data_IF_312872064800
#
_entry.id   IF_312872064800
#
_cell.length_a   1.000
_cell.length_b   1.000
_cell.length_c   1.000
_cell.angle_alpha   90.00
_cell.angle_beta   90.00
_cell.angle_gamma   90.00
#
_symmetry.space_group_name_H-M   'P 1'
#
loop_
_entity.id
_entity.type
_entity.pdbx_description
1 polymer ?
#
# COMPACT_ATOMS: atom_id res chain seq x y z
N UNK A 1 9.47 -11.56 -28.60
CA UNK A 1 10.34 -10.85 -28.06
C UNK A 1 10.66 -9.53 -28.25
N UNK A 2 11.23 -9.92 -29.56
CA UNK A 2 11.85 -8.34 -30.42
C UNK A 2 10.23 -7.36 -30.60
N UNK A 3 8.76 -7.98 -31.10
CA UNK A 3 7.91 -7.16 -31.21
C UNK A 3 7.39 -6.74 -30.44
N UNK A 4 7.40 -7.12 -29.22
CA UNK A 4 7.44 -6.59 -27.75
C UNK A 4 7.84 -5.95 -26.83
N UNK A 5 9.11 -6.20 -27.66
CA UNK A 5 10.40 -5.17 -26.80
C UNK A 5 10.57 -3.21 -28.08
N UNK A 6 9.91 -3.72 -29.32
CA UNK A 6 9.60 -2.75 -29.87
C UNK A 6 8.38 -2.12 -29.83
N UNK A 7 7.42 -2.97 -29.75
CA UNK A 7 6.12 -2.18 -29.07
C UNK A 7 5.46 -1.60 -28.04
N UNK A 8 6.79 -1.91 -27.04
CA UNK A 8 7.54 -0.93 -25.80
C UNK A 8 7.54 -0.02 -25.89
N UNK A 9 8.35 0.09 -26.83
CA UNK A 9 9.43 1.14 -27.02
C UNK A 9 9.26 2.32 -27.64
N UNK A 10 7.74 1.59 -28.57
CA UNK A 10 7.31 2.90 -29.76
C UNK A 10 6.10 3.26 -28.36
N UNK A 11 5.50 2.81 -27.41
CA UNK A 11 4.52 2.94 -27.07
C UNK A 11 4.67 4.01 -25.44
N UNK A 12 5.88 4.33 -25.05
CA UNK A 12 6.87 4.77 -24.06
C UNK A 12 7.06 6.16 -24.88
N UNK A 13 7.04 6.67 -26.37
CA UNK A 13 7.39 7.84 -26.77
C UNK A 13 5.99 8.85 -27.42
N UNK A 14 4.99 7.78 -27.08
CA UNK A 14 3.46 8.31 -27.96
C UNK A 14 2.91 9.17 -27.06
N UNK A 15 3.18 9.68 -26.12
CA UNK A 15 2.73 10.88 -24.85
C UNK A 15 2.83 11.99 -25.32
N UNK A 16 3.80 12.53 -26.04
CA UNK A 16 4.03 13.98 -26.02
C UNK A 16 3.14 14.14 -27.14
N UNK A 17 1.79 14.87 -26.77
CA UNK A 17 1.36 15.70 -28.17
C UNK A 17 1.63 16.75 -28.64
N UNK A 18 2.29 16.19 -29.79
CA UNK A 18 2.66 17.18 -31.08
C UNK A 18 2.83 16.71 -32.05
N UNK A 19 1.60 16.87 -33.30
CA UNK A 19 1.36 16.10 -34.72
C UNK A 19 2.00 16.00 -35.34
N UNK A 20 3.87 17.22 -34.91
CA UNK A 20 4.53 17.25 -36.42
C UNK A 20 5.82 16.41 -35.74
N UNK A 21 5.81 15.42 -34.36
CA UNK A 21 6.72 14.33 -34.15
C UNK A 21 5.97 12.56 -34.48
N UNK A 22 4.47 12.65 -34.61
CA UNK A 22 3.74 11.73 -35.39
C UNK A 22 4.40 11.18 -36.62
N UNK A 23 4.80 12.08 -37.50
CA UNK A 23 5.37 11.82 -39.00
C UNK A 23 6.79 11.21 -39.00
N UNK A 24 7.72 11.93 -37.83
CA UNK A 24 9.10 11.10 -37.68
C UNK A 24 9.53 10.14 -36.89
N UNK A 25 8.33 9.50 -36.15
CA UNK A 25 7.98 7.79 -36.18
C UNK A 25 7.72 6.83 -36.63
N UNK A 26 6.94 7.11 -37.69
CA UNK A 26 6.47 6.40 -38.65
C UNK A 26 7.93 5.42 -39.38
N UNK A 27 8.55 5.88 -39.50
CA UNK A 27 10.04 4.98 -39.93
C UNK A 27 10.62 4.82 -39.02
N UNK A 28 10.80 4.43 -37.57
CA UNK A 28 11.44 3.69 -37.13
C UNK A 28 11.58 2.40 -36.78
N UNK A 29 10.41 1.69 -37.18
CA UNK A 29 9.90 -0.11 -37.42
C UNK A 29 10.53 -0.68 -38.37
N UNK A 30 10.70 0.60 -39.71
CA UNK A 30 11.24 0.12 -40.78
C UNK A 30 12.65 0.00 -40.82
N UNK A 31 13.48 1.57 -40.46
CA UNK A 31 14.76 1.42 -39.86
C UNK A 31 15.50 0.25 -39.12
N UNK A 32 14.86 -0.33 -37.84
CA UNK A 32 14.83 -1.19 -37.16
C UNK A 32 15.00 -2.98 -37.97
N UNK A 33 13.72 -2.92 -39.28
CA UNK A 33 13.33 -4.08 -39.63
C UNK A 33 15.05 -4.03 -40.73
N UNK A 34 15.07 -3.03 -41.37
CA UNK A 34 16.25 -2.86 -42.48
C UNK A 34 17.23 -3.28 -41.77
N UNK A 35 17.79 -2.78 -40.62
CA UNK A 35 19.42 -3.32 -39.63
C UNK A 35 19.18 -4.64 -40.01
N UNK A 36 18.34 -5.19 -39.26
CA UNK A 36 18.15 -6.47 -39.36
C UNK A 36 18.14 -7.46 -40.68
N UNK A 37 17.53 -7.17 -41.38
CA UNK A 37 17.52 -7.83 -42.82
C UNK A 37 19.39 -7.17 -43.33
N UNK A 38 19.63 -6.14 -43.02
CA UNK A 38 21.37 -5.75 -43.56
C UNK A 38 22.32 -6.65 -42.70
N UNK A 39 22.26 -6.80 -41.71
CA UNK A 39 22.43 -7.78 -40.47
C UNK A 39 22.76 -9.12 -41.04
N UNK A 40 21.39 -9.61 -41.26
CA UNK A 40 21.58 -10.69 -41.91
C UNK A 40 21.85 -11.12 -43.31
N UNK A 41 21.80 -10.40 -43.87
CA UNK A 41 22.61 -10.24 -45.41
C UNK A 41 24.05 -9.94 -45.34
N UNK A 42 24.35 -8.87 -44.13
CA UNK A 42 25.96 -9.29 -44.01
C UNK A 42 26.99 -10.65 -43.39
N UNK A 43 25.82 -11.29 -42.50
CA UNK A 43 26.07 -12.50 -42.03
C UNK A 43 26.45 -13.79 -43.07
N UNK A 44 24.93 -14.03 -43.94
CA UNK A 44 25.29 -14.40 -45.30
C UNK A 44 25.86 -14.30 -46.45
N UNK A 45 26.54 -13.03 -46.76
CA UNK A 45 27.71 -12.77 -47.63
C UNK A 45 29.39 -13.03 -46.60
N UNK A 46 29.65 -13.10 -45.38
CA UNK A 46 30.53 -13.18 -44.43
C UNK A 46 30.42 -14.45 -44.49
N UNK A 47 29.99 -15.16 -44.25
CA UNK A 47 29.95 -16.61 -44.16
C UNK A 47 30.19 -16.82 -42.55
N UNK A 48 30.96 -15.84 -41.69
CA UNK A 48 31.12 -15.96 -40.22
C UNK A 48 29.58 -16.53 -39.53
N UNK A 49 30.50 -17.02 -38.71
CA UNK A 49 28.84 -17.59 -37.79
C UNK A 49 29.03 -16.58 -36.59
N UNK A 50 30.12 -16.27 -36.05
CA UNK A 50 30.66 -15.50 -35.04
C UNK A 50 29.69 -14.43 -35.09
N UNK A 51 29.35 -13.46 -36.33
CA UNK A 51 28.37 -12.41 -35.71
C UNK A 51 27.05 -12.62 -35.76
N UNK A 52 26.57 -13.72 -35.76
CA UNK A 52 25.27 -14.45 -35.33
C UNK A 52 25.38 -14.84 -33.98
N UNK A 53 26.66 -15.36 -33.29
CA UNK A 53 26.58 -15.54 -32.23
C UNK A 53 26.65 -14.28 -31.42
N UNK A 54 27.39 -13.36 -31.97
CA UNK A 54 27.56 -12.06 -31.00
C UNK A 54 25.75 -10.80 -30.93
N UNK A 55 24.86 -11.35 -31.94
CA UNK A 55 23.51 -11.13 -31.84
C UNK A 55 23.13 -11.54 -30.23
N UNK A 56 23.18 -12.35 -29.35
CA UNK A 56 22.95 -12.54 -27.95
C UNK A 56 23.08 -11.90 -27.08
N UNK A 57 24.66 -11.80 -27.13
CA UNK A 57 25.42 -10.79 -26.27
C UNK A 57 25.02 -9.18 -26.52
N UNK A 58 24.92 -8.75 -27.87
CA UNK A 58 24.17 -7.36 -28.24
C UNK A 58 22.84 -7.33 -27.54
N UNK A 59 22.05 -8.38 -27.42
CA UNK A 59 20.98 -8.33 -26.78
C UNK A 59 20.74 -8.21 -25.06
N UNK A 60 21.71 -8.61 -25.11
CA UNK A 60 21.94 -8.54 -23.62
C UNK A 60 22.68 -7.19 -23.08
N UNK A 61 23.23 -6.49 -23.77
CA UNK A 61 23.92 -5.70 -23.39
C UNK A 61 22.88 -4.47 -23.66
N UNK A 62 21.74 -4.33 -24.52
CA UNK A 62 20.93 -3.45 -24.91
C UNK A 62 20.48 -3.44 -23.58
N UNK A 63 19.50 -4.30 -23.31
CA UNK A 63 19.07 -4.64 -21.98
C UNK A 63 19.67 -4.42 -20.52
N UNK A 64 20.38 -4.92 -20.56
CA UNK A 64 21.19 -4.07 -19.35
C UNK A 64 21.52 -2.47 -19.18
N UNK A 65 21.86 -2.10 -20.52
CA UNK A 65 21.69 -0.74 -21.18
C UNK A 65 20.73 -0.21 -20.43
N UNK A 66 19.24 -0.45 -20.97
CA UNK A 66 17.72 0.12 -20.79
C UNK A 66 17.78 -0.26 -19.44
N UNK A 67 17.73 -1.20 -18.59
CA UNK A 67 17.32 -1.67 -16.92
C UNK A 67 18.16 -0.78 -16.38
N UNK A 68 19.77 -0.69 -16.03
CA UNK A 68 20.89 -0.54 -16.09
C UNK A 68 20.57 1.44 -15.44
N UNK A 69 20.40 1.63 -16.76
CA UNK A 69 20.42 3.02 -16.88
C UNK A 69 19.11 3.45 -15.59
N UNK A 70 18.28 3.20 -15.66
CA UNK A 70 17.27 3.33 -14.39
C UNK A 70 17.40 3.30 -13.35
N UNK A 71 18.33 2.28 -12.52
CA UNK A 71 18.96 2.21 -11.55
C UNK A 71 19.68 3.53 -10.87
N UNK A 72 20.32 4.41 -12.08
CA UNK A 72 20.80 5.73 -11.02
C UNK A 72 19.68 6.52 -11.55
N UNK A 73 18.70 6.46 -12.68
CA UNK A 73 17.47 7.78 -12.34
C UNK A 73 16.56 7.38 -12.67
N UNK A 74 16.07 7.61 -11.53
CA UNK A 74 14.47 7.24 -10.87
C UNK A 74 14.09 7.73 -11.51
N UNK A 75 12.13 7.25 -11.71
CA UNK A 75 11.82 5.77 -11.32
C UNK A 75 12.39 4.39 -12.16
N UNK A 76 12.36 3.50 -11.66
CA UNK A 76 13.43 2.37 -12.02
C UNK A 76 12.29 1.66 -13.04
N UNK A 77 12.68 1.09 -14.21
CA UNK A 77 12.40 0.36 -15.67
C UNK A 77 11.38 -0.28 -15.30
N UNK A 78 11.43 -1.28 -14.40
CA UNK A 78 9.91 -2.46 -13.85
C UNK A 78 9.00 -1.46 -12.83
N UNK A 79 9.28 -0.17 -12.52
CA UNK A 79 8.24 0.56 -12.02
C UNK A 79 7.51 0.95 -13.14
N UNK A 80 8.49 1.77 -14.03
CA UNK A 80 7.42 2.55 -15.34
C UNK A 80 6.65 1.31 -15.81
N UNK A 81 6.90 0.25 -15.95
CA UNK A 81 6.58 -0.58 -16.48
C UNK A 81 5.05 -0.97 -15.90
N UNK A 82 5.50 -1.16 -14.72
CA UNK A 82 4.04 -1.34 -13.64
C UNK A 82 3.03 -0.16 -13.98
N UNK A 83 3.87 1.47 -13.28
CA UNK A 83 2.59 2.20 -13.85
C UNK A 83 1.76 2.31 -14.74
N UNK A 84 2.42 2.06 -16.14
CA UNK A 84 2.16 1.94 -17.66
C UNK A 84 0.80 0.83 -17.34
N UNK A 85 1.00 -0.10 -16.89
CA UNK A 85 -0.27 -0.69 -16.38
C UNK A 85 -1.05 -0.79 -15.45
N UNK A 86 -1.40 -0.80 -14.40
CA UNK A 86 -1.58 0.18 -13.62
C UNK A 86 -1.41 1.69 -12.70
N UNK A 87 -2.41 2.49 -13.66
CA UNK A 87 -2.32 3.88 -13.61
C UNK A 87 -2.52 4.64 -11.79
N UNK A 88 -3.42 3.45 -10.82
CA UNK A 88 -3.66 4.22 -9.75
C UNK A 88 -2.34 3.68 -8.65
N UNK A 89 -1.10 3.57 -9.26
CA UNK A 89 -0.01 3.16 -8.66
C UNK A 89 0.37 4.60 -8.24
N UNK A 90 0.71 5.69 -8.73
CA UNK A 90 0.89 6.71 -9.53
C UNK A 90 0.28 7.87 -8.45
N UNK A 91 0.85 8.38 -7.57
CA UNK A 91 0.00 9.11 -6.00
C UNK A 91 -0.82 8.10 -5.20
N UNK A 92 -0.53 6.86 -4.86
CA UNK A 92 -0.96 6.23 -3.77
C UNK A 92 -0.19 6.42 -2.80
N UNK A 93 -0.47 5.84 -1.62
CA UNK A 93 0.08 5.75 -0.21
C UNK A 93 1.14 4.79 -0.26
N UNK A 94 0.91 4.11 -1.06
CA UNK A 94 2.10 2.30 -1.59
C UNK A 94 3.14 2.48 -2.53
N UNK A 95 2.86 4.12 -3.18
CA UNK A 95 4.07 4.34 -4.11
C UNK A 95 5.42 4.13 -3.55
N UNK A 96 6.05 4.53 -2.87
CA UNK A 96 7.14 4.48 -2.46
C UNK A 96 7.46 2.68 -1.84
N UNK A 97 6.17 2.29 -1.66
CA UNK A 97 6.61 0.83 -1.47
C UNK A 97 7.11 0.01 -2.69
N UNK A 98 5.92 0.26 -3.37
CA UNK A 98 6.21 -0.06 -5.11
C UNK A 98 7.49 0.40 -5.55
N UNK A 99 7.73 1.27 -5.85
CA UNK A 99 8.73 1.74 -6.00
C UNK A 99 10.25 0.84 -5.87
N UNK A 100 10.24 0.53 -4.37
CA UNK A 100 11.20 -0.08 -3.62
C UNK A 100 11.73 -1.54 -4.05
N UNK A 101 10.30 -1.92 -4.10
CA UNK A 101 10.04 -3.32 -4.74
C UNK A 101 10.26 -3.52 -6.32
N UNK A 102 10.27 -3.04 -7.03
CA UNK A 102 10.64 -3.07 -8.44
C UNK A 102 11.93 -2.46 -8.59
N UNK A 103 12.60 -1.57 -8.23
CA UNK A 103 13.69 -1.21 -8.36
C UNK A 103 14.78 -2.48 -8.10
N UNK A 104 14.34 -3.46 -6.84
CA UNK A 104 14.70 -4.90 -6.62
C UNK A 104 14.86 -5.50 -7.86
N UNK A 105 13.44 -5.73 -8.08
CA UNK A 105 13.39 -6.17 -9.57
C UNK A 105 14.56 -6.25 -10.62
N UNK A 106 14.03 -5.00 -11.03
CA UNK A 106 14.96 -4.09 -11.86
C UNK A 106 16.80 -4.44 -11.29
N UNK A 107 17.19 -4.84 -10.85
CA UNK A 107 18.40 -5.26 -9.74
C UNK A 107 18.39 -6.46 -10.38
N UNK A 108 17.34 -7.48 -10.13
CA UNK A 108 18.00 -8.84 -10.52
C UNK A 108 17.61 -8.91 -11.73
N UNK A 109 16.90 -7.97 -12.55
CA UNK A 109 17.11 -8.25 -14.53
C UNK A 109 18.50 -7.78 -14.95
N UNK A 110 19.13 -6.91 -14.22
CA UNK A 110 20.49 -6.47 -14.64
C UNK A 110 21.54 -7.51 -14.07
N UNK A 111 21.84 -8.29 -13.19
CA UNK A 111 22.26 -9.14 -12.74
C UNK A 111 21.84 -10.58 -13.79
N UNK A 112 20.42 -10.62 -13.96
CA UNK A 112 20.04 -11.70 -15.35
C UNK A 112 21.23 -11.40 -16.40
N UNK A 113 20.88 -9.87 -16.52
CA UNK A 113 21.26 -9.69 -18.00
C UNK A 113 23.19 -9.80 -18.27
N UNK A 114 23.59 -9.40 -17.01
CA UNK A 114 25.34 -9.85 -17.13
C UNK A 114 25.50 -11.09 -17.21
N UNK A 115 25.19 -11.84 -16.22
CA UNK A 115 25.06 -13.36 -16.08
C UNK A 115 25.08 -13.81 -17.61
N UNK A 116 23.77 -13.91 -17.90
CA UNK A 116 23.55 -14.35 -19.13
C UNK A 116 24.31 -13.99 -20.81
N UNK A 117 25.00 -12.33 -20.43
CA UNK A 117 25.98 -11.43 -21.40
C UNK A 117 26.91 -12.09 -21.39
N UNK A 118 27.59 -12.84 -20.12
CA UNK A 118 28.82 -13.44 -20.28
C UNK A 118 28.83 -14.60 -20.87
N UNK A 119 27.82 -15.78 -20.24
CA UNK A 119 27.74 -16.58 -20.64
C UNK A 119 27.22 -16.95 -22.61
N UNK A 120 26.82 -15.86 -22.71
CA UNK A 120 26.61 -15.69 -24.14
C UNK A 120 27.65 -15.38 -24.85
N UNK A 121 29.06 -14.82 -23.83
CA UNK A 121 30.21 -14.45 -25.24
C UNK A 121 31.17 -15.61 -24.56
N UNK A 122 30.89 -16.75 -23.72
CA UNK A 122 31.78 -17.30 -23.11
C UNK A 122 31.18 -18.70 -24.53
N UNK A 123 30.37 -18.83 -24.54
CA UNK A 123 29.62 -20.12 -25.68
C UNK A 123 30.02 -19.84 -27.04
N UNK A 124 29.80 -18.36 -26.99
CA UNK A 124 29.73 -18.03 -28.61
C UNK A 124 31.76 -18.01 -29.04
N UNK A 125 32.40 -17.64 -27.99
CA UNK A 125 34.11 -17.82 -28.25
C UNK A 125 34.66 -19.34 -27.95
N UNK A 126 34.40 -19.83 -27.05
CA UNK A 126 35.09 -21.24 -26.09
C UNK A 126 34.28 -22.30 -26.60
N UNK A 127 32.58 -22.41 -26.74
CA UNK A 127 31.75 -23.82 -27.20
C UNK A 127 31.91 -24.19 -28.70
N UNK A 128 31.58 -25.85 -28.46
CA UNK A 128 30.79 -25.64 -30.11
C UNK A 128 29.38 -24.76 -30.63
N UNK A 129 29.39 -24.98 -31.55
CA UNK A 129 27.85 -24.17 -32.27
C UNK A 129 26.72 -25.01 -32.20
N UNK A 130 26.85 -25.85 -31.39
CA UNK A 130 25.82 -26.85 -30.94
C UNK A 130 25.38 -26.46 -29.12
N UNK A 131 26.05 -26.19 -28.70
CA UNK A 131 26.03 -25.88 -26.89
C UNK A 131 26.18 -24.51 -27.20
N UNK A 132 26.07 -23.22 -28.37
CA UNK A 132 25.78 -22.20 -28.05
C UNK A 132 24.37 -21.87 -28.51
N UNK A 133 23.90 -23.08 -29.34
CA UNK A 133 22.88 -22.79 -29.92
C UNK A 133 22.17 -23.20 -28.80
N UNK A 134 22.14 -24.66 -28.20
CA UNK A 134 21.75 -24.70 -26.62
C UNK A 134 21.19 -23.82 -25.30
N UNK A 135 22.33 -23.20 -25.39
CA UNK A 135 22.23 -22.12 -25.04
C UNK A 135 21.58 -21.02 -24.87
N UNK A 136 21.62 -20.49 -25.94
CA UNK A 136 21.15 -18.83 -26.37
C UNK A 136 19.68 -19.66 -27.16
N UNK A 137 19.80 -20.49 -27.37
CA UNK A 137 18.06 -21.17 -28.23
C UNK A 137 17.46 -21.60 -27.30
N UNK A 138 17.58 -22.10 -26.16
CA UNK A 138 16.90 -22.52 -25.17
C UNK A 138 17.09 -22.21 -23.75
N UNK A 139 18.15 -22.83 -23.12
CA UNK A 139 19.00 -22.18 -21.65
C UNK A 139 18.17 -21.16 -21.44
N UNK A 140 18.73 -20.37 -22.27
CA UNK A 140 18.64 -19.01 -21.96
C UNK A 140 17.38 -18.16 -21.75
N UNK A 141 16.17 -18.21 -22.47
CA UNK A 141 14.64 -18.67 -22.50
C UNK A 141 14.11 -19.18 -21.47
N UNK A 142 14.27 -20.38 -20.96
CA UNK A 142 14.07 -21.15 -19.73
C UNK A 142 14.57 -20.17 -18.81
N UNK A 143 15.48 -19.68 -18.29
CA UNK A 143 16.00 -18.95 -16.78
C UNK A 143 15.25 -17.67 -16.81
N UNK A 144 14.84 -16.89 -18.19
CA UNK A 144 14.24 -15.69 -18.19
C UNK A 144 12.47 -15.96 -17.86
N UNK A 145 12.35 -17.10 -18.03
CA UNK A 145 11.10 -17.44 -17.86
C UNK A 145 11.06 -17.92 -16.47
N UNK A 146 11.76 -18.22 -15.86
CA UNK A 146 11.39 -18.72 -14.49
C UNK A 146 11.94 -17.19 -13.41
N UNK A 147 12.57 -16.63 -13.97
CA UNK A 147 12.66 -15.05 -13.31
C UNK A 147 11.03 -14.51 -13.17
N UNK A 148 10.64 -14.57 -14.75
CA UNK A 148 9.11 -14.25 -14.84
C UNK A 148 8.24 -14.99 -13.52
N UNK A 149 8.10 -16.07 -13.69
CA UNK A 149 7.82 -16.92 -12.99
C UNK A 149 7.69 -16.67 -11.37
N UNK A 150 8.71 -16.41 -10.67
CA UNK A 150 9.25 -16.22 -9.64
C UNK A 150 8.91 -15.04 -9.15
N UNK A 151 9.07 -13.92 -10.44
CA UNK A 151 8.54 -12.42 -10.24
C UNK A 151 6.68 -12.23 -9.69
N UNK A 152 6.17 -13.01 -10.97
CA UNK A 152 4.85 -13.16 -10.54
C UNK A 152 4.27 -14.17 -9.55
N UNK A 153 4.85 -14.37 -9.18
CA UNK A 153 4.51 -15.17 -7.73
C UNK A 153 4.28 -14.06 -6.73
N UNK A 154 5.52 -13.70 -6.29
CA UNK A 154 5.91 -13.05 -5.58
C UNK A 154 4.93 -12.06 -5.85
N UNK A 155 4.42 -10.79 -6.55
CA UNK A 155 4.21 -9.87 -6.86
C UNK A 155 2.66 -10.27 -6.48
N UNK A 156 1.81 -11.61 -6.71
CA UNK A 156 0.71 -11.70 -6.44
C UNK A 156 0.71 -12.31 -4.85
N UNK A 157 1.66 -12.59 -4.64
CA UNK A 157 1.94 -12.54 -2.86
C UNK A 157 2.36 -11.02 -2.05
N UNK A 158 2.58 -10.32 -2.42
CA UNK A 158 2.28 -9.27 -2.14
C UNK A 158 1.35 -7.85 -2.35
N UNK A 159 1.06 -7.90 -3.40
CA UNK A 159 -0.79 -7.52 -3.48
C UNK A 159 -1.61 -8.64 -2.95
N UNK A 160 -1.62 -9.52 -2.50
CA UNK A 160 -2.23 -10.24 -1.53
C UNK A 160 -2.35 -9.74 0.34
N UNK A 161 -0.88 -9.15 0.22
CA UNK A 161 -0.58 -8.67 1.54
C UNK A 161 -1.01 -7.25 1.73
N UNK A 162 -1.04 -6.66 0.81
CA UNK A 162 -1.40 -4.93 0.68
C UNK A 162 -2.75 -4.82 1.24
N UNK A 163 -3.75 -5.87 0.32
CA UNK A 163 -4.90 -5.70 1.21
C UNK A 163 -5.69 -6.96 2.29
N UNK A 164 -4.77 -7.17 3.06
CA UNK A 164 -4.87 -8.10 4.13
C UNK A 164 -6.44 -7.79 4.90
N UNK A 165 -7.35 -8.19 4.94
CA UNK A 165 -7.99 -7.51 5.99
C UNK A 165 -7.66 -7.95 7.67
N UNK A 166 -7.33 -6.59 8.64
CA UNK A 166 -6.52 -7.04 9.59
C UNK A 166 -7.70 -6.85 10.77
N UNK A 167 -8.12 -7.60 12.02
CA UNK A 167 -9.09 -7.22 12.31
C UNK A 167 -8.35 -6.07 13.59
N UNK A 168 -9.65 -5.01 13.86
CA UNK A 168 -8.88 -4.37 15.16
C UNK A 168 -8.66 -5.17 16.50
N UNK A 169 -9.29 -6.12 16.13
CA UNK A 169 -8.97 -7.13 17.76
C UNK A 169 -7.73 -7.77 18.08
N UNK A 170 -6.82 -7.83 16.64
CA UNK A 170 -5.31 -8.67 16.41
C UNK A 170 -4.64 -7.50 16.38
N UNK A 171 -5.09 -6.49 16.72
CA UNK A 171 -3.66 -5.27 16.04
C UNK A 171 -2.81 -5.14 17.62
N UNK A 172 -1.68 -5.76 17.32
CA UNK A 172 -0.09 -5.68 17.92
C UNK A 172 1.04 -4.67 17.45
N UNK A 173 1.47 -3.85 18.14
CA UNK A 173 2.75 -3.11 17.61
C UNK A 173 3.83 -3.98 16.45
N UNK A 174 3.80 -5.01 16.67
CA UNK A 174 4.58 -5.66 15.24
C UNK A 174 3.16 -6.13 14.04
N UNK A 175 2.50 -5.55 14.03
CA UNK A 175 1.13 -5.59 12.54
C UNK A 175 1.48 -4.80 11.78
N UNK A 176 2.06 -3.79 11.72
CA UNK A 176 2.82 -2.77 10.69
C UNK A 176 3.87 -2.48 11.05
N UNK A 177 5.03 -1.72 10.16
CA UNK A 177 5.79 -0.93 10.05
C UNK A 177 5.54 0.49 11.07
N UNK A 178 7.11 0.89 11.86
CA UNK A 178 6.76 2.06 12.22
C UNK A 178 6.09 3.20 11.15
N UNK A 179 6.49 2.72 10.36
CA UNK A 179 6.73 4.06 8.89
C UNK A 179 5.89 4.13 8.60
N UNK A 180 4.75 2.92 8.61
CA UNK A 180 3.40 2.46 7.82
C UNK A 180 2.63 3.74 8.24
N UNK A 181 2.32 4.73 6.76
CA UNK A 181 1.44 5.57 6.53
C UNK A 181 -0.27 4.69 6.76
N UNK A 182 -0.85 5.57 7.84
CA UNK A 182 -2.46 5.22 8.05
C UNK A 182 -3.11 6.11 7.76
N UNK A 183 -3.12 6.96 7.56
CA UNK A 183 -4.11 8.26 7.03
C UNK A 183 -3.06 9.72 6.69
N UNK A 184 -3.89 10.18 5.62
CA UNK A 184 -3.31 12.00 5.30
C UNK A 184 -4.36 12.47 5.56
N UNK A 185 -3.73 13.31 6.44
CA UNK A 185 -4.85 14.51 7.11
C UNK A 185 -5.94 15.76 6.04
N UNK A 186 -6.88 15.82 6.22
CA UNK A 186 -7.27 16.94 5.03
C UNK A 186 -6.89 18.22 4.91
N UNK A 187 -6.33 18.53 5.99
CA UNK A 187 -6.01 19.87 6.16
C UNK A 187 -4.55 20.07 5.72
N UNK A 188 -3.78 18.96 4.93
CA UNK A 188 -2.47 18.92 5.01
C UNK A 188 -2.26 18.35 3.11
N UNK A 189 -2.76 19.82 2.40
CA UNK A 189 -1.63 20.09 1.46
C UNK A 189 -0.54 19.98 1.33
N UNK A 190 0.34 20.17 3.03
CA UNK A 190 1.44 20.31 2.86
C UNK A 190 1.96 18.95 3.11
N UNK A 191 1.16 17.77 3.12
CA UNK A 191 1.72 15.98 3.14
C UNK A 191 1.65 15.59 4.54
N UNK A 192 1.43 16.30 5.67
CA UNK A 192 1.23 15.63 7.13
C UNK A 192 0.28 14.29 7.26
N UNK A 193 1.06 13.10 7.31
CA UNK A 193 0.51 12.02 7.67
C UNK A 193 0.41 11.76 8.78
N UNK A 194 -0.38 10.68 9.19
CA UNK A 194 -0.35 9.84 10.53
C UNK A 194 0.38 8.25 10.39
N UNK A 195 1.19 8.04 10.94
CA UNK A 195 1.95 6.82 11.24
C UNK A 195 1.44 5.33 11.94
N UNK A 196 2.15 4.69 11.66
CA UNK A 196 1.48 3.51 12.43
C UNK A 196 2.15 3.55 14.03
N UNK A 197 3.36 4.69 14.18
CA UNK A 197 4.05 4.78 15.65
C UNK A 197 2.78 6.12 15.95
N UNK A 198 2.64 6.76 15.31
CA UNK A 198 1.90 7.74 15.80
C UNK A 198 0.55 7.41 16.14
N UNK A 199 -0.31 6.16 16.02
CA UNK A 199 -1.19 5.62 16.13
C UNK A 199 -1.15 5.05 17.57
N UNK A 200 0.22 3.99 17.71
CA UNK A 200 0.65 3.50 19.19
C UNK A 200 1.14 4.25 20.20
N UNK A 201 1.23 5.46 19.92
CA UNK A 201 1.52 6.20 20.54
C UNK A 201 0.49 7.19 21.00
N UNK A 202 -0.64 7.65 20.47
CA UNK A 202 -1.44 8.22 20.89
C UNK A 202 -2.47 7.14 21.06
N UNK A 203 -2.30 6.02 21.03
CA UNK A 203 -3.68 4.88 22.10
C UNK A 203 -3.26 4.93 23.45
N UNK A 204 -1.63 4.53 23.01
CA UNK A 204 -1.03 4.46 24.67
C UNK A 204 -1.03 5.85 26.04
N UNK A 205 -1.12 6.60 24.92
CA UNK A 205 -1.56 7.87 25.81
C UNK A 205 -2.55 8.08 26.21
N UNK A 206 -3.98 7.76 25.16
CA UNK A 206 -5.25 7.60 26.14
C UNK A 206 -5.28 6.52 26.91
N UNK A 207 -4.66 5.68 26.22
CA UNK A 207 -5.00 4.43 27.70
C UNK A 207 -4.74 4.75 28.86
N UNK A 208 -2.92 5.13 28.70
CA UNK A 208 -2.53 5.71 30.45
C UNK A 208 -3.64 6.59 31.21
N UNK A 209 -4.24 7.30 30.39
CA UNK A 209 -5.46 8.33 30.98
C UNK A 209 -6.80 7.24 31.28
N UNK A 210 -6.97 6.89 30.60
CA UNK A 210 -8.34 6.24 30.78
C UNK A 210 -8.43 4.98 31.77
N UNK A 211 -6.92 4.23 31.81
CA UNK A 211 -6.89 3.33 33.01
C UNK A 211 -6.93 3.91 34.15
N UNK A 212 -6.43 5.17 34.73
CA UNK A 212 -6.46 5.99 36.03
C UNK A 212 -8.25 6.29 36.21
N UNK A 213 -8.98 6.25 35.66
CA UNK A 213 -10.33 6.32 35.92
C UNK A 213 -11.42 4.98 36.03
N UNK A 214 -12.05 5.26 37.60
CA UNK A 214 -12.70 3.94 37.84
C UNK A 214 -13.73 3.78 36.95
N UNK A 215 -13.86 4.61 36.35
CA UNK A 215 -15.60 4.29 35.38
C UNK A 215 -15.49 3.29 34.10
N UNK A 216 -16.20 2.29 34.27
CA UNK A 216 -16.48 0.91 33.53
C UNK A 216 -17.10 1.68 32.23
N UNK A 217 -18.02 2.71 32.19
CA UNK A 217 -18.54 2.93 31.20
C UNK A 217 -18.03 4.24 30.65
N UNK A 218 -18.09 4.56 29.19
CA UNK A 218 -17.70 5.41 28.61
C UNK A 218 -18.60 6.23 27.34
N UNK A 219 -19.08 7.77 26.96
CA UNK A 219 -19.58 8.16 26.15
C UNK A 219 -18.47 8.39 24.56
N UNK A 220 -18.62 8.19 23.99
CA UNK A 220 -17.20 8.57 22.93
C UNK A 220 -18.06 9.31 21.56
N UNK A 221 -17.43 10.22 21.58
CA UNK A 221 -17.58 10.87 20.30
C UNK A 221 -17.12 12.13 19.60
N UNK A 222 -16.30 11.56 18.89
CA UNK A 222 -15.49 12.62 18.33
C UNK A 222 -15.51 12.82 16.64
N UNK A 223 -15.53 13.97 15.83
CA UNK A 223 -15.69 14.26 14.62
C UNK A 223 -14.62 13.86 13.59
N UNK A 224 -13.54 14.12 14.27
CA UNK A 224 -12.06 13.45 13.97
C UNK A 224 -11.85 12.02 13.95
N UNK A 225 -11.72 11.72 12.61
CA UNK A 225 -12.10 9.98 12.69
C UNK A 225 -10.12 9.40 13.46
N UNK A 226 -9.34 10.27 13.47
CA UNK A 226 -8.40 10.05 13.75
C UNK A 226 -8.56 10.28 15.56
N UNK A 227 -8.67 10.92 16.00
CA UNK A 227 -9.17 10.81 17.50
C UNK A 227 -10.34 9.93 17.66
N UNK A 228 -11.09 9.58 17.20
CA UNK A 228 -11.84 8.53 16.92
C UNK A 228 -11.29 7.23 17.11
N UNK A 229 -10.73 6.87 16.47
CA UNK A 229 -9.95 5.95 16.18
C UNK A 229 -8.80 5.29 17.07
N UNK A 230 -8.48 6.51 17.82
CA UNK A 230 -7.49 6.03 18.80
C UNK A 230 -7.90 6.14 19.86
N UNK A 231 -9.29 6.89 20.19
CA UNK A 231 -10.17 6.68 21.75
C UNK A 231 -10.55 5.40 21.57
N UNK A 232 -11.34 5.09 20.86
CA UNK A 232 -12.21 3.92 20.20
C UNK A 232 -11.54 2.58 21.06
N UNK A 233 -10.00 2.23 20.19
CA UNK A 233 -9.25 1.80 20.99
C UNK A 233 -8.52 1.41 21.68
N UNK A 234 -8.22 2.77 22.60
CA UNK A 234 -8.08 2.40 23.59
C UNK A 234 -8.95 2.16 25.15
N UNK A 235 -9.79 2.58 25.17
CA UNK A 235 -11.05 2.52 25.27
C UNK A 235 -11.17 0.65 25.42
N UNK A 236 -11.55 -0.07 24.58
CA UNK A 236 -11.51 -1.30 24.20
C UNK A 236 -10.62 -2.25 24.78
N UNK A 237 -8.89 -1.77 24.44
CA UNK A 237 -7.89 -2.16 25.53
C UNK A 237 -7.71 -2.04 27.29
N UNK A 238 -8.71 -1.27 27.28
CA UNK A 238 -8.86 -1.05 28.82
C UNK A 238 -9.81 -1.46 29.29
N UNK A 239 -10.65 -2.33 28.12
CA UNK A 239 -11.76 -3.12 28.53
C UNK A 239 -13.04 -2.31 29.08
N UNK A 240 -13.61 -0.95 28.72
CA UNK A 240 -14.39 -0.32 29.19
C UNK A 240 -15.39 -0.53 28.28
N UNK A 241 -16.74 -0.07 28.52
CA UNK A 241 -17.64 -0.32 27.53
C UNK A 241 -18.25 0.57 26.89
N UNK A 242 -18.32 0.61 25.59
CA UNK A 242 -17.76 1.97 24.93
C UNK A 242 -19.33 2.19 24.19
N UNK A 243 -20.32 3.69 24.47
CA UNK A 243 -21.73 4.17 23.81
C UNK A 243 -21.13 5.06 23.07
N UNK A 244 -21.53 4.75 21.53
CA UNK A 244 -21.33 5.32 20.56
C UNK A 244 -22.84 6.32 20.07
N UNK A 245 -22.25 7.83 19.72
CA UNK A 245 -23.37 8.60 19.58
C UNK A 245 -23.11 9.61 18.65
N UNK A 246 -24.32 10.10 18.22
CA UNK A 246 -23.80 10.54 16.96
C UNK A 246 -24.56 12.30 17.30
N UNK A 247 -25.10 12.51 18.26
CA UNK A 247 -25.90 14.02 19.40
C UNK A 247 -25.10 13.60 20.25
N UNK A 248 -24.65 15.14 20.19
CA UNK A 248 -23.75 15.77 21.53
C UNK A 248 -24.45 17.23 22.50
N UNK A 249 -26.12 16.99 21.92
CA UNK A 249 -26.43 18.18 22.23
C UNK A 249 -27.10 17.64 23.95
N UNK A 250 -26.63 18.98 24.49
CA UNK A 250 -26.97 18.56 26.30
C UNK A 250 -28.12 17.74 26.83
N UNK A 251 -29.16 18.10 26.32
CA UNK A 251 -30.19 17.21 26.43
C UNK A 251 -29.95 15.73 26.01
N UNK A 252 -29.60 15.05 25.05
CA UNK A 252 -29.19 14.02 24.39
C UNK A 252 -28.08 13.60 25.45
N UNK A 253 -27.05 14.17 25.76
CA UNK A 253 -26.20 13.40 26.16
C UNK A 253 -26.49 13.17 28.05
N UNK A 254 -27.79 14.58 28.29
CA UNK A 254 -28.01 14.35 29.87
C UNK A 254 -28.66 12.93 30.10
N UNK A 255 -29.62 12.89 28.85
CA UNK A 255 -30.69 11.56 28.60
C UNK A 255 -29.56 9.93 28.72
N UNK A 256 -28.82 9.98 28.04
CA UNK A 256 -28.04 8.80 27.92
C UNK A 256 -26.91 8.92 28.98
N UNK A 257 -26.64 9.57 29.91
CA UNK A 257 -25.71 10.11 30.70
C UNK A 257 -25.74 9.23 31.81
N UNK A 258 -25.44 7.89 32.78
CA UNK A 258 -25.86 7.61 33.64
C UNK A 258 -24.43 7.65 34.61
N UNK A 259 -25.02 7.72 36.10
CA UNK A 259 -23.84 7.64 36.92
C UNK A 259 -23.11 6.95 37.02
N UNK A 260 -21.54 7.38 36.86
CA UNK A 260 -20.86 5.96 37.13
C UNK A 260 -20.25 6.33 35.28
N UNK A 261 -20.63 7.22 34.30
CA UNK A 261 -20.08 7.18 33.09
C UNK A 261 -19.40 8.25 32.86
N UNK A 262 -18.33 7.82 32.15
CA UNK A 262 -17.47 9.23 31.39
C UNK A 262 -17.65 9.47 30.07
N UNK A 263 -17.17 10.86 29.67
CA UNK A 263 -17.78 11.36 28.34
C UNK A 263 -16.37 11.72 28.00
N UNK A 264 -15.87 11.45 26.54
CA UNK A 264 -14.94 11.58 25.83
C UNK A 264 -14.95 12.13 24.11
N UNK A 265 -14.29 13.62 24.51
CA UNK A 265 -14.83 13.81 22.50
C UNK A 265 -13.69 14.86 22.30
N UNK A 266 -13.52 14.96 21.41
CA UNK A 266 -12.78 16.13 20.46
C UNK A 266 -13.50 17.76 19.75
N UNK A 267 -14.75 17.58 20.45
CA UNK A 267 -15.65 18.98 20.01
C UNK A 267 -15.84 19.73 21.45
N UNK A 268 -16.17 21.30 21.13
CA UNK A 268 -16.47 22.13 21.96
C UNK A 268 -18.19 22.66 21.76
N UNK A 269 -18.67 22.78 22.72
CA UNK A 269 -19.80 23.34 22.33
C UNK A 269 -19.81 24.91 22.62
N UNK A 270 -20.11 25.89 22.05
CA UNK A 270 -20.29 27.20 22.05
C UNK A 270 -18.61 27.95 21.85
N UNK A 271 -17.52 27.00 21.67
CA UNK A 271 -15.94 27.71 22.04
C UNK A 271 -15.57 26.85 23.69
N UNK A 272 -16.47 26.06 24.48
CA UNK A 272 -15.74 25.93 25.82
C UNK A 272 -16.00 24.38 25.79
N UNK A 273 -15.11 23.75 26.72
CA UNK A 273 -15.29 22.39 26.81
C UNK A 273 -16.26 22.01 27.25
N UNK A 274 -17.11 20.65 27.27
CA UNK A 274 -18.29 20.10 27.48
C UNK A 274 -18.15 20.02 29.04
N UNK A 275 -18.62 20.35 29.79
CA UNK A 275 -18.57 20.23 31.16
C UNK A 275 -18.55 18.15 31.52
N UNK A 276 -17.36 18.20 32.45
CA UNK A 276 -17.61 16.72 32.42
C UNK A 276 -17.37 15.82 31.64
N UNK A 277 -16.56 15.71 30.39
CA UNK A 277 -15.87 15.34 29.58
C UNK A 277 -14.56 15.58 29.51
N UNK A 278 -13.59 14.28 28.78
CA UNK A 278 -12.86 14.12 28.77
C UNK A 278 -12.12 14.69 27.58
N UNK A 279 -11.61 15.72 27.15
CA UNK A 279 -11.41 16.48 25.73
C UNK A 279 -9.59 15.46 24.74
N UNK A 280 -10.10 14.84 23.94
CA UNK A 280 -8.71 13.88 23.66
C UNK A 280 -7.42 14.93 23.46
N UNK A 281 -7.86 15.83 22.87
CA UNK A 281 -6.99 16.79 22.07
C UNK A 281 -5.98 17.27 23.45
N UNK A 282 -6.51 17.78 24.45
CA UNK A 282 -5.60 18.04 25.85
C UNK A 282 -5.10 16.53 26.44
N UNK A 283 -5.47 15.66 26.10
CA UNK A 283 -5.17 14.16 26.61
C UNK A 283 -3.87 14.04 26.60
N UNK A 284 -3.92 14.19 24.71
CA UNK A 284 -2.65 13.71 23.90
C UNK A 284 -1.53 15.04 23.61
N UNK A 285 -1.44 16.21 24.21
CA UNK A 285 -0.76 17.45 23.96
C UNK A 285 -0.33 17.52 25.56
N UNK A 286 -0.85 16.94 26.69
CA UNK A 286 -0.56 17.31 27.70
C UNK A 286 -0.06 16.14 28.62
N UNK A 287 0.17 14.55 27.22
CA UNK A 287 0.53 13.49 28.04
C UNK A 287 1.87 13.34 27.37
N UNK A 288 3.24 12.82 28.54
CA UNK A 288 4.45 12.58 27.99
C UNK A 288 4.12 11.32 27.28
N UNK A 289 5.36 11.33 26.89
CA UNK A 289 5.79 10.24 25.51
C UNK A 289 5.73 8.80 26.26
N UNK A 290 4.87 8.03 25.49
CA UNK A 290 5.13 6.82 26.38
C UNK A 290 5.97 5.84 25.98
N UNK A 291 7.00 5.41 27.07
CA UNK A 291 7.85 4.47 26.73
C UNK A 291 7.79 3.62 26.00
N UNK A 292 8.71 2.37 25.06
CA UNK A 292 8.83 1.14 24.10
C UNK A 292 7.40 0.63 25.04
N UNK A 293 7.94 0.03 25.94
CA UNK A 293 6.98 -1.25 26.70
C UNK A 293 5.48 -0.91 27.00
N UNK A 294 5.52 0.91 27.11
CA UNK A 294 3.71 0.60 27.15
C UNK A 294 3.23 0.79 25.72
N UNK A 295 3.73 1.25 24.59
CA UNK A 295 3.73 1.56 23.35
C UNK A 295 3.37 -0.19 22.73
N UNK A 296 4.20 -1.14 23.10
CA UNK A 296 4.59 -2.38 22.41
C UNK A 296 3.66 -3.73 23.36
N UNK A 297 3.52 -3.70 24.33
CA UNK A 297 2.79 -4.22 25.29
C UNK A 297 0.78 -3.81 25.54
N UNK A 298 0.26 -3.47 24.39
CA UNK A 298 -1.01 -2.86 24.61
C UNK A 298 -2.11 -4.36 25.05
N UNK A 299 -2.66 -4.11 25.41
CA UNK A 299 -3.63 -5.59 25.83
C UNK A 299 -4.47 -5.91 24.58
N UNK A 300 -4.85 -6.90 24.30
CA UNK A 300 -5.55 -7.92 23.23
C UNK A 300 -7.44 -7.36 23.48
N UNK A 301 -7.79 -6.85 22.52
CA UNK A 301 -9.16 -6.76 22.22
C UNK A 301 -10.00 -8.46 22.19
N UNK A 302 -10.94 -8.56 23.68
CA UNK A 302 -11.50 -9.66 22.93
C UNK A 302 -12.41 -9.56 21.80
N UNK A 303 -12.51 -9.89 20.73
CA UNK A 303 -14.02 -9.97 20.21
C UNK A 303 -15.22 -10.17 20.08
N UNK A 304 -14.94 -11.30 21.14
CA UNK A 304 -16.57 -11.82 21.58
C UNK A 304 -17.54 -11.11 22.75
N UNK A 305 -16.49 -10.06 23.42
CA UNK A 305 -17.45 -9.00 24.48
C UNK A 305 -18.13 -8.17 23.80
N UNK A 306 -19.41 -7.99 24.13
CA UNK A 306 -20.49 -7.60 23.59
C UNK A 306 -20.27 -5.52 24.31
N UNK A 307 -18.75 -5.17 24.66
CA UNK A 307 -18.65 -3.85 25.37
C UNK A 307 -18.89 -2.47 24.24
N UNK A 308 -19.79 -2.69 23.01
CA UNK A 308 -20.12 -1.42 22.26
C UNK A 308 -21.08 -1.67 22.32
N UNK A 309 -21.47 -0.43 22.71
CA UNK A 309 -23.12 0.31 22.09
C UNK A 309 -23.25 1.46 21.39
N UNK A 310 -24.59 0.76 20.49
CA UNK A 310 -25.05 2.01 19.87
C UNK A 310 -26.56 2.12 19.51
N UNK A 311 -26.62 4.03 20.24
CA UNK A 311 -27.63 4.28 20.39
C UNK A 311 -28.84 4.21 18.63
N UNK A 312 -30.00 3.61 18.80
CA UNK A 312 -30.73 3.70 18.15
C UNK A 312 -31.90 4.55 18.12
N UNK A 313 -32.79 5.11 17.06
CA UNK A 313 -33.98 6.10 17.39
C UNK A 313 -35.22 5.12 17.78
N UNK A 314 -35.10 4.66 19.07
CA UNK A 314 -36.45 4.40 19.76
C UNK A 314 -37.99 4.47 18.97
N UNK A 315 -38.72 3.35 18.34
CA UNK A 315 -40.25 3.86 17.92
C UNK A 315 -40.79 4.39 19.64
N UNK A 316 -40.69 4.73 20.69
CA UNK A 316 -41.29 5.27 21.89
C UNK A 316 -40.12 6.68 22.30
N UNK A 317 -38.97 7.27 20.99
CA UNK A 317 -38.69 8.65 21.52
C UNK A 317 -37.36 8.61 22.54
N UNK A 318 -37.44 7.48 23.00
CA UNK A 318 -36.36 7.52 24.09
C UNK A 318 -34.83 6.52 23.44
N UNK A 319 -33.56 7.11 23.51
CA UNK A 319 -32.56 6.13 22.95
C UNK A 319 -32.43 5.23 23.20
N UNK A 320 -32.12 4.03 22.86
CA UNK A 320 -32.01 2.51 23.12
C UNK A 320 -30.70 2.27 22.90
N UNK A 321 -29.56 1.87 23.79
CA UNK A 321 -28.60 1.58 23.45
C UNK A 321 -28.60 0.08 23.25
N UNK A 322 -27.91 -0.34 22.06
CA UNK A 322 -28.10 -1.77 21.19
C UNK A 322 -26.24 -2.62 21.73
N UNK A 323 -26.21 -2.97 22.49
CA UNK A 323 -24.94 -3.67 22.71
C UNK A 323 -24.36 -4.60 21.25
N UNK A 324 -23.22 -4.23 20.56
CA UNK A 324 -22.77 -4.84 19.46
C UNK A 324 -21.14 -5.49 19.83
N UNK A 325 -20.71 -6.96 19.12
CA UNK A 325 -19.52 -7.41 19.76
C UNK A 325 -18.44 -6.66 18.61
N UNK A 326 -17.16 -6.86 18.69
CA UNK A 326 -16.28 -6.09 17.75
C UNK A 326 -16.20 -7.93 16.60
N UNK A 327 -16.41 -8.72 17.13
CA UNK A 327 -16.31 -9.94 15.81
C UNK A 327 -17.47 -9.55 15.01
N UNK A 328 -18.81 -8.63 14.75
CA UNK A 328 -19.65 -8.62 14.28
C UNK A 328 -19.16 -7.87 13.11
N UNK A 329 -18.64 -6.61 14.02
CA UNK A 329 -17.82 -5.30 12.56
C UNK A 329 -17.06 -6.49 11.72
N UNK A 330 -15.85 -6.82 12.31
CA UNK A 330 -14.92 -7.85 11.82
C UNK A 330 -15.15 -8.55 10.99
N UNK A 331 -16.27 -9.14 10.79
CA UNK A 331 -16.35 -10.67 10.09
C UNK A 331 -17.45 -9.89 8.95
N UNK A 332 -18.36 -8.42 8.88
CA UNK A 332 -18.86 -7.35 8.13
C UNK A 332 -17.63 -6.92 7.60
N UNK A 333 -16.51 -6.30 7.70
CA UNK A 333 -15.61 -5.81 6.93
C UNK A 333 -14.80 -6.77 6.48
N UNK A 334 -14.79 -7.97 6.92
CA UNK A 334 -13.95 -8.82 5.96
C UNK A 334 -14.58 -9.66 5.07
N UNK A 335 -15.88 -9.57 5.31
CA UNK A 335 -17.10 -9.77 3.53
C UNK A 335 -16.91 -8.32 2.47
N UNK A 336 -16.81 -7.02 2.94
CA UNK A 336 -16.72 -6.46 2.41
C UNK A 336 -15.76 -6.25 1.22
N UNK A 337 -14.51 -5.84 1.83
CA UNK A 337 -13.46 -6.27 1.27
C UNK A 337 -12.83 -7.44 0.34
N UNK A 338 -13.26 -8.78 1.41
CA UNK A 338 -13.40 -9.84 0.36
C UNK A 338 -14.38 -9.86 -1.16
N UNK A 339 -15.03 -8.85 -1.04
CA UNK A 339 -16.27 -9.09 -2.01
C UNK A 339 -15.62 -7.25 -3.17
N UNK A 340 -14.95 -6.68 -2.48
CA UNK A 340 -14.88 -5.48 -3.64
C UNK A 340 -12.93 -5.07 -3.54
N UNK A 341 -12.00 -6.38 -3.01
CA UNK A 341 -10.94 -6.01 -3.08
C UNK A 341 -10.30 -5.33 -4.16
N UNK A 342 -10.93 -5.45 -4.93
CA UNK A 342 -10.31 -4.92 -6.62
C UNK A 342 -10.08 -3.71 -6.59
N UNK A 343 -11.51 -3.27 -5.87
CA UNK A 343 -12.03 -1.60 -5.77
C UNK A 343 -11.09 -1.04 -5.39
N UNK A 344 -10.87 -1.35 -3.96
CA UNK A 344 -10.11 -0.85 -2.58
C UNK A 344 -9.00 -0.45 -3.15
N UNK A 345 -8.16 -1.74 -3.64
CA UNK A 345 -6.90 -1.65 -4.45
C UNK A 345 -6.79 -0.36 -5.47
N UNK A 346 -7.88 -0.19 -6.52
CA UNK A 346 -7.55 0.94 -7.51
C UNK A 346 -7.95 2.38 -6.86
N UNK A 347 -8.81 2.39 -5.73
CA UNK A 347 -9.42 3.60 -5.30
C UNK A 347 -9.20 4.05 -4.10
N UNK A 348 -9.39 5.55 -3.84
CA UNK A 348 -8.48 5.86 -2.77
C UNK A 348 -10.41 5.96 -1.63
N UNK A 349 -10.25 5.30 -0.53
CA UNK A 349 -11.62 5.58 0.16
C UNK A 349 -11.76 6.99 0.12
N UNK A 350 -12.92 7.65 0.40
CA UNK A 350 -13.13 8.40 0.97
C UNK A 350 -14.80 8.02 1.94
N UNK A 351 -14.24 8.57 3.03
CA UNK A 351 -15.72 8.21 4.29
C UNK A 351 -16.43 9.37 4.15
N UNK A 352 -17.64 9.39 3.42
CA UNK A 352 -18.68 10.92 3.25
C UNK A 352 -19.71 10.57 4.77
N UNK A 353 -19.90 9.28 5.15
CA UNK A 353 -20.68 9.17 6.39
C UNK A 353 -19.73 9.41 7.95
N UNK A 354 -20.64 9.90 9.07
CA UNK A 354 -20.11 10.21 10.33
C UNK A 354 -19.32 8.58 11.11
N UNK A 355 -18.42 8.52 11.68
CA UNK A 355 -18.11 7.20 12.32
C UNK A 355 -19.17 6.82 13.01
N UNK A 356 -19.94 7.22 13.62
CA UNK A 356 -21.14 6.78 14.56
C UNK A 356 -22.31 6.31 14.06
N UNK A 357 -22.48 6.14 12.87
CA UNK A 357 -23.27 5.55 12.28
C UNK A 357 -23.30 3.91 11.51
#
# INVERSE_FOLDING_TARGET
MIVIATAFFLSSTSRTGNSKVKSALSWRPFVSSALFIAAGLFCFMTQKTIFLKLYSVAISLIFLAAFGSTLFSAPSMVFRLATLMDKTIKGSSWEREVERYCFKVTLIWCCFFIVNGCASVWTAFFASDRVWSIYNGGISYVLMGMIFAVEFIVRKKVDGNMLKFYPISKFRADSRKDDYILCFEEKFSSGKYKTWKDFLCDTAKLRKHISKNSAIAWILHCEDYWYFLTSFVALLQCGKKVFLTQNIAEYFIDEIKKDGMEFITDQKRNGELIPGSTFVCEVLENSDEPDEPEIRNAPAINPEDSNIFMYTSGSTGTPKAVPQRMKEFEEDNAFIISKWKDEFLKRKLVATVSQHH
#
